data_IF_350820684751
#
_entry.id   IF_350820684751
#
_cell.length_a   1.000
_cell.length_b   1.000
_cell.length_c   1.000
_cell.angle_alpha   90.00
_cell.angle_beta   90.00
_cell.angle_gamma   90.00
#
_symmetry.space_group_name_H-M   'P 1'
#
loop_
_entity.id
_entity.type
_entity.pdbx_description
1 polymer ?
#
# COMPACT_ATOMS: atom_id res chain seq x y z
N UNK A 1 -11.68 -34.75 0.09
CA UNK A 1 -10.31 -34.84 0.52
C UNK A 1 -10.39 -33.42 0.68
N UNK A 2 -10.32 -33.44 2.22
CA UNK A 2 -10.56 -31.71 2.80
C UNK A 2 -9.56 -30.99 2.65
N UNK A 3 -9.05 -30.34 1.90
CA UNK A 3 -7.93 -29.70 1.90
C UNK A 3 -7.50 -29.09 3.13
N UNK A 4 -6.70 -28.77 4.15
CA UNK A 4 -7.02 -27.98 5.32
C UNK A 4 -7.51 -26.47 5.39
N UNK A 5 -8.04 -26.01 6.40
CA UNK A 5 -8.03 -24.52 6.77
C UNK A 5 -7.20 -23.35 6.30
N UNK A 6 -6.08 -23.45 5.65
CA UNK A 6 -4.66 -22.71 6.04
C UNK A 6 -4.49 -21.66 5.30
N UNK A 7 -5.81 -21.57 4.31
CA UNK A 7 -5.44 -20.16 3.29
C UNK A 7 -6.73 -20.11 2.84
N UNK A 8 -7.49 -19.95 4.32
CA UNK A 8 -9.08 -19.02 3.50
C UNK A 8 -8.56 -17.43 3.82
N UNK A 9 -9.48 -16.58 2.99
CA UNK A 9 -9.16 -15.29 3.19
C UNK A 9 -10.59 -14.73 2.56
N UNK A 10 -10.54 -13.72 3.86
CA UNK A 10 -12.09 -12.74 3.74
C UNK A 10 -11.74 -11.34 3.59
N UNK A 11 -11.98 -11.13 2.42
CA UNK A 11 -11.61 -9.46 1.81
C UNK A 11 -12.88 -8.83 1.81
N UNK A 12 -13.04 -7.81 2.36
CA UNK A 12 -13.85 -6.75 2.24
C UNK A 12 -13.09 -5.37 1.08
N UNK A 13 -14.38 -4.96 0.04
CA UNK A 13 -14.03 -3.32 -0.20
C UNK A 13 -14.56 -3.53 -1.54
N UNK A 14 -14.21 -2.75 -2.24
CA UNK A 14 -14.66 -1.84 -3.06
C UNK A 14 -14.44 -2.61 -4.45
N UNK A 15 -15.56 -3.32 -5.37
CA UNK A 15 -15.16 -3.34 -6.87
C UNK A 15 -14.30 -2.48 -7.53
N UNK A 16 -13.30 -2.62 -8.19
CA UNK A 16 -12.59 -1.73 -8.96
C UNK A 16 -12.29 -2.59 -10.25
N UNK A 17 -12.04 -2.13 -11.19
CA UNK A 17 -11.58 -2.88 -12.70
C UNK A 17 -12.17 -4.09 -13.10
N UNK A 18 -13.10 -3.68 -12.92
CA UNK A 18 -14.29 -5.13 -13.37
C UNK A 18 -13.94 -5.52 -14.73
N UNK A 19 -13.94 -6.37 -14.92
CA UNK A 19 -13.82 -7.54 -16.24
C UNK A 19 -14.92 -8.84 -15.83
N UNK A 20 -16.25 -8.35 -16.12
CA UNK A 20 -17.38 -9.35 -16.33
C UNK A 20 -16.73 -10.63 -17.50
N UNK A 21 -16.29 -10.27 -18.61
CA UNK A 21 -15.39 -11.07 -19.38
C UNK A 21 -14.56 -12.33 -19.04
N UNK A 22 -13.53 -11.95 -18.28
CA UNK A 22 -12.76 -12.77 -17.66
C UNK A 22 -13.02 -13.18 -16.43
N UNK A 23 -14.70 -12.48 -15.86
CA UNK A 23 -14.66 -12.68 -14.13
C UNK A 23 -13.57 -12.18 -12.92
N UNK A 24 -12.74 -11.30 -13.63
CA UNK A 24 -11.82 -10.71 -12.10
C UNK A 24 -12.17 -9.29 -11.89
N UNK A 25 -12.08 -8.71 -10.57
CA UNK A 25 -11.61 -7.28 -10.19
C UNK A 25 -10.62 -7.43 -9.40
N UNK A 26 -10.83 -6.23 -8.63
CA UNK A 26 -9.22 -5.42 -7.87
C UNK A 26 -10.22 -5.11 -6.73
N UNK A 27 -10.08 -5.56 -5.55
CA UNK A 27 -9.94 -4.77 -4.11
C UNK A 27 -9.31 -4.35 -3.27
N UNK A 28 -9.33 -3.21 -2.77
CA UNK A 28 -7.78 -2.92 -1.88
C UNK A 28 -6.04 -2.86 -2.36
N UNK A 29 -6.61 -3.16 -3.91
CA UNK A 29 -5.15 -3.29 -4.57
C UNK A 29 -5.17 -5.22 -5.13
N UNK A 30 -5.36 -5.86 -4.61
CA UNK A 30 -5.55 -7.10 -4.56
C UNK A 30 -6.37 -7.63 -5.71
N UNK A 31 -5.79 -8.16 -6.80
CA UNK A 31 -7.05 -9.24 -7.89
C UNK A 31 -7.52 -10.26 -7.54
N UNK A 32 -8.57 -10.29 -7.62
CA UNK A 32 -10.05 -10.86 -7.74
C UNK A 32 -9.83 -11.90 -8.81
N UNK A 33 -10.18 -13.31 -8.44
CA UNK A 33 -10.66 -14.09 -9.64
C UNK A 33 -12.11 -14.88 -9.24
N UNK A 34 -13.21 -14.28 -9.50
CA UNK A 34 -14.47 -14.87 -9.49
C UNK A 34 -15.18 -15.87 -10.22
N UNK A 35 -14.24 -16.54 -10.82
CA UNK A 35 -15.14 -17.65 -12.28
C UNK A 35 -15.88 -18.66 -11.15
N UNK A 36 -15.53 -18.94 -10.12
CA UNK A 36 -15.93 -20.09 -9.11
C UNK A 36 -17.12 -19.33 -8.23
N UNK A 37 -16.87 -18.79 -7.68
CA UNK A 37 -17.85 -18.24 -7.04
C UNK A 37 -19.20 -18.07 -6.97
N UNK A 38 -19.47 -17.85 -5.83
CA UNK A 38 -21.27 -18.01 -5.87
C UNK A 38 -21.40 -16.65 -4.97
N UNK A 39 -22.66 -15.66 -5.60
CA UNK A 39 -23.11 -14.98 -4.66
C UNK A 39 -24.09 -15.32 -3.33
N UNK A 40 -23.63 -14.63 -2.19
CA UNK A 40 -24.37 -15.18 -0.95
C UNK A 40 -25.68 -14.79 -1.13
N UNK A 41 -26.75 -15.17 -0.05
CA UNK A 41 -28.04 -14.91 -0.31
C UNK A 41 -28.75 -14.70 -1.44
N UNK A 42 -29.15 -13.43 -1.85
CA UNK A 42 -30.01 -13.06 -2.41
C UNK A 42 -29.09 -12.01 -3.72
N UNK A 43 -28.19 -12.43 -4.11
CA UNK A 43 -26.73 -11.08 -4.29
C UNK A 43 -27.02 -12.12 -5.60
N UNK A 44 -26.85 -11.80 -7.07
CA UNK A 44 -26.64 -12.15 -8.52
C UNK A 44 -25.19 -11.41 -8.75
N UNK A 45 -23.97 -11.95 -8.88
CA UNK A 45 -22.93 -11.98 -9.57
C UNK A 45 -23.05 -11.18 -10.81
N UNK A 46 -23.85 -10.73 -11.30
CA UNK A 46 -23.86 -10.04 -12.41
C UNK A 46 -24.55 -8.96 -12.34
N UNK A 47 -24.87 -8.52 -10.84
CA UNK A 47 -24.79 -7.21 -10.28
C UNK A 47 -23.97 -6.59 -10.13
N UNK A 48 -22.57 -7.35 -10.00
CA UNK A 48 -21.41 -7.18 -9.83
C UNK A 48 -20.86 -5.48 -10.71
N UNK A 49 -20.60 -3.92 -9.92
CA UNK A 49 -20.26 -3.13 -10.82
C UNK A 49 -19.22 -2.53 -9.84
N UNK A 50 -18.09 -1.70 -10.80
CA UNK A 50 -17.10 -0.86 -10.19
C UNK A 50 -18.01 0.51 -9.37
N UNK A 51 -17.26 0.68 -8.18
CA UNK A 51 -17.67 1.70 -7.09
C UNK A 51 -19.03 0.45 -6.02
N UNK A 52 -19.18 -0.77 -6.42
CA UNK A 52 -19.85 -1.65 -5.64
C UNK A 52 -18.66 -2.28 -4.31
N UNK A 53 -19.58 -2.23 -2.84
CA UNK A 53 -18.58 -2.82 -2.07
C UNK A 53 -18.88 -4.00 -1.60
N UNK A 54 -17.95 -4.71 -1.85
CA UNK A 54 -18.38 -6.66 -1.54
C UNK A 54 -17.70 -7.10 -0.78
N UNK A 55 -18.05 -7.72 0.16
CA UNK A 55 -17.11 -9.49 1.02
C UNK A 55 -16.94 -10.23 -0.19
N UNK A 56 -15.83 -10.63 0.37
CA UNK A 56 -15.38 -11.73 -0.64
C UNK A 56 -14.49 -12.82 -0.17
N UNK A 57 -15.32 -14.02 0.41
CA UNK A 57 -14.78 -14.98 1.09
C UNK A 57 -13.74 -16.48 -0.06
N UNK A 58 -12.73 -16.63 0.01
CA UNK A 58 -12.00 -17.43 -0.61
C UNK A 58 -11.04 -17.78 -0.02
N UNK A 59 -9.65 -18.16 -1.01
CA UNK A 59 -8.31 -18.45 -0.88
C UNK A 59 -7.27 -17.77 -1.75
N UNK A 60 -6.28 -17.47 -1.08
CA UNK A 60 -4.89 -17.08 -2.37
C UNK A 60 -4.66 -18.25 -2.80
N UNK A 61 -4.19 -18.24 -4.34
CA UNK A 61 -3.46 -18.42 -5.14
C UNK A 61 -2.41 -17.75 -5.88
N UNK A 62 -1.65 -17.87 -5.16
CA UNK A 62 -0.11 -16.67 -5.72
C UNK A 62 -0.73 -15.31 -5.09
N UNK A 63 -0.82 -14.42 -5.58
CA UNK A 63 -1.16 -13.32 -5.36
C UNK A 63 -2.37 -12.98 -5.89
N UNK A 64 -3.29 -13.77 -6.40
CA UNK A 64 -4.73 -13.93 -6.63
C UNK A 64 -5.76 -14.61 -5.77
N UNK A 65 -6.69 -13.64 -4.93
CA UNK A 65 -7.97 -14.08 -4.27
C UNK A 65 -8.97 -15.03 -5.22
N UNK A 66 -8.33 -16.04 -4.89
CA UNK A 66 -9.67 -17.00 -5.74
C UNK A 66 -10.96 -17.23 -5.20
N UNK A 67 -11.81 -16.10 -5.61
CA UNK A 67 -13.26 -16.40 -4.79
C UNK A 67 -14.00 -17.67 -4.65
N UNK A 68 -14.94 -17.59 -3.69
CA UNK A 68 -15.36 -19.13 -3.14
C UNK A 68 -17.06 -18.04 -3.22
N UNK A 69 -17.25 -17.06 -2.52
CA UNK A 69 -18.24 -16.57 -1.96
C UNK A 69 -17.92 -15.10 -2.42
N UNK A 70 -18.99 -14.46 -2.34
CA UNK A 70 -19.02 -12.15 -2.80
C UNK A 70 -20.48 -12.61 -2.15
N UNK A 71 -20.65 -11.34 -1.45
CA UNK A 71 -21.69 -10.78 -0.71
C UNK A 71 -21.95 -9.55 -1.26
N UNK A 72 -22.82 -9.12 -1.34
CA UNK A 72 -23.44 -7.66 -1.30
C UNK A 72 -24.00 -7.07 -0.49
N UNK A 73 -22.61 -6.68 0.41
CA UNK A 73 -22.96 -6.27 1.64
C UNK A 73 -23.65 -4.61 1.53
N UNK A 74 -25.13 -4.76 1.59
CA UNK A 74 -26.25 -4.12 1.93
C UNK A 74 -25.84 -3.00 3.19
N UNK A 75 -25.12 -3.30 4.08
CA UNK A 75 -24.69 -3.65 5.46
C UNK A 75 -23.13 -3.73 5.74
N UNK A 76 -22.58 -2.53 5.31
CA UNK A 76 -20.50 -3.22 5.47
C UNK A 76 -20.68 -3.35 6.87
N UNK A 77 -21.36 -2.47 7.77
CA UNK A 77 -21.28 -2.54 8.92
C UNK A 77 -23.02 -3.06 10.12
N UNK A 78 -23.16 -3.69 10.87
CA UNK A 78 -24.42 -2.91 11.59
C UNK A 78 -24.71 -1.72 11.96
N UNK A 79 -25.99 -1.11 11.92
CA UNK A 79 -26.24 0.42 12.40
C UNK A 79 -25.69 -0.22 13.92
N UNK A 80 -24.63 1.27 14.35
CA UNK A 80 -24.06 1.34 15.47
C UNK A 80 -23.21 0.37 15.56
N UNK A 81 -22.20 -0.25 15.04
CA UNK A 81 -20.66 -0.58 15.43
C UNK A 81 -20.09 0.36 15.51
N UNK A 82 -18.96 0.55 16.27
CA UNK A 82 -17.59 1.26 16.32
C UNK A 82 -16.86 0.29 15.24
N UNK A 83 -16.00 1.20 13.84
CA UNK A 83 -15.72 0.50 13.19
C UNK A 83 -14.62 1.49 12.47
N UNK A 84 -13.55 0.29 12.15
CA UNK A 84 -12.10 0.50 11.90
C UNK A 84 -12.05 0.09 10.45
N UNK A 85 -11.40 1.68 9.45
CA UNK A 85 -11.10 1.02 7.89
C UNK A 85 -9.78 1.62 7.92
N UNK A 86 -8.81 1.13 7.27
CA UNK A 86 -8.10 1.95 6.78
C UNK A 86 -7.95 2.01 5.03
N UNK A 87 -7.23 3.09 4.27
CA UNK A 87 -7.69 3.33 2.78
C UNK A 87 -7.18 4.05 2.55
N UNK A 88 -7.51 4.42 1.26
CA UNK A 88 -6.99 5.28 0.37
C UNK A 88 -7.92 6.72 0.76
N UNK A 89 -7.77 7.67 1.05
CA UNK A 89 -9.03 8.78 0.40
C UNK A 89 -9.38 8.79 -0.76
N UNK A 90 -10.54 8.88 -1.07
CA UNK A 90 -10.56 9.29 -2.30
C UNK A 90 -12.11 10.16 -2.25
N UNK A 91 -12.65 10.78 -3.34
CA UNK A 91 -13.74 11.77 -3.04
C UNK A 91 -14.03 12.67 -2.35
N UNK A 92 -12.59 13.53 -1.65
CA UNK A 92 -12.19 14.36 -0.37
C UNK A 92 -13.24 15.95 -1.04
N UNK A 93 -14.09 16.04 -0.41
CA UNK A 93 -14.94 17.10 -0.17
C UNK A 93 -14.69 17.91 1.06
N UNK A 94 -13.57 18.91 1.07
CA UNK A 94 -13.03 20.26 2.05
C UNK A 94 -14.31 20.59 2.45
N UNK A 95 -15.41 21.38 1.54
CA UNK A 95 -16.42 21.78 2.25
C UNK A 95 -17.41 21.18 3.00
N UNK A 96 -17.89 19.75 2.25
CA UNK A 96 -18.28 18.80 3.22
C UNK A 96 -18.33 18.01 4.24
N UNK A 97 -16.76 18.46 4.68
CA UNK A 97 -15.38 17.75 5.51
C UNK A 97 -16.27 16.30 4.83
N UNK A 98 -15.84 15.37 3.97
CA UNK A 98 -16.40 14.03 3.59
C UNK A 98 -15.38 13.06 2.93
N UNK A 99 -15.04 12.75 2.84
CA UNK A 99 -14.08 11.29 2.10
C UNK A 99 -14.79 10.16 1.50
N UNK A 100 -14.17 9.50 1.00
CA UNK A 100 -14.39 7.96 0.65
C UNK A 100 -13.48 7.09 1.17
N UNK A 101 -13.44 6.47 1.99
CA UNK A 101 -12.44 4.73 1.99
C UNK A 101 -13.13 3.61 1.71
N UNK A 102 -12.27 2.60 0.95
CA UNK A 102 -13.05 1.42 0.42
C UNK A 102 -14.78 1.66 0.24
N UNK A 103 -15.28 2.23 -0.32
CA UNK A 103 -16.91 2.60 -0.69
C UNK A 103 -17.61 3.06 0.61
N UNK A 104 -16.48 3.16 2.00
CA UNK A 104 -17.52 3.92 3.03
C UNK A 104 -17.08 5.36 3.02
N UNK A 105 -18.54 6.24 2.49
CA UNK A 105 -18.40 7.40 3.10
C UNK A 105 -18.40 7.50 4.65
N UNK A 106 -17.22 8.42 4.77
CA UNK A 106 -16.58 9.10 5.85
C UNK A 106 -17.10 10.34 5.64
N UNK A 107 -17.44 10.95 7.13
CA UNK A 107 -18.06 12.53 7.63
C UNK A 107 -17.05 12.77 8.61
N UNK A 108 -16.44 14.26 8.68
CA UNK A 108 -15.65 14.30 9.53
C UNK A 108 -16.15 15.53 10.27
N UNK A 109 -16.65 15.77 11.54
CA UNK A 109 -17.34 16.46 12.09
C UNK A 109 -16.25 17.58 13.22
N UNK A 110 -16.63 18.49 14.29
CA UNK A 110 -15.85 18.83 14.89
C UNK A 110 -15.26 17.93 16.35
N UNK A 111 -15.92 17.15 16.97
CA UNK A 111 -15.33 15.96 17.80
C UNK A 111 -14.06 15.19 17.37
N UNK A 112 -13.71 14.91 15.77
CA UNK A 112 -13.33 13.87 15.18
C UNK A 112 -11.68 14.18 15.75
N UNK A 113 -10.99 13.34 16.01
CA UNK A 113 -9.46 13.69 16.48
C UNK A 113 -8.66 13.27 15.34
N UNK A 114 -7.38 13.93 15.40
CA UNK A 114 -6.45 13.87 14.04
C UNK A 114 -5.27 13.33 14.81
N UNK A 115 -4.71 12.29 14.74
CA UNK A 115 -2.91 11.72 14.48
C UNK A 115 -2.37 11.23 13.85
N UNK A 116 -1.10 11.66 13.83
CA UNK A 116 -0.33 11.71 12.91
C UNK A 116 -0.67 12.36 11.60
N UNK A 117 -1.68 12.97 11.14
CA UNK A 117 -2.58 13.50 10.58
C UNK A 117 -2.88 14.86 10.95
N UNK A 118 -2.91 15.71 10.06
CA UNK A 118 -3.77 16.89 9.93
C UNK A 118 -5.05 17.23 9.18
N UNK A 119 -5.95 17.58 9.77
CA UNK A 119 -7.26 17.61 9.21
C UNK A 119 -7.06 18.35 7.55
N UNK A 120 -6.24 19.57 7.61
CA UNK A 120 -5.56 20.09 6.77
C UNK A 120 -4.77 19.40 5.56
N UNK A 121 -4.03 18.39 5.61
CA UNK A 121 -3.33 17.67 5.22
C UNK A 121 -4.24 16.41 3.98
N UNK A 122 -5.88 16.11 4.56
CA UNK A 122 -6.88 15.16 4.41
C UNK A 122 -6.29 15.72 2.61
N UNK A 123 -6.60 14.68 1.52
CA UNK A 123 -6.92 14.97 0.17
C UNK A 123 -6.90 13.28 -0.09
N UNK A 124 -7.05 13.50 -2.12
CA UNK A 124 -7.13 12.02 -2.70
C UNK A 124 -5.88 11.93 -2.56
N UNK A 125 -5.74 10.29 -2.15
CA UNK A 125 -4.38 9.55 -2.74
C UNK A 125 -3.92 9.34 -1.16
N UNK A 126 -4.15 10.08 -0.05
CA UNK A 126 -3.64 9.51 1.34
C UNK A 126 -4.23 8.86 2.27
N UNK A 127 -3.22 8.03 2.45
CA UNK A 127 -3.53 6.47 2.94
C UNK A 127 -3.92 6.82 4.90
N UNK A 128 -4.98 6.70 5.25
CA UNK A 128 -5.02 6.40 6.28
C UNK A 128 -6.42 5.26 7.15
N UNK A 129 -6.04 5.55 8.03
CA UNK A 129 -7.08 4.99 9.64
C UNK A 129 -8.04 5.47 10.15
N UNK A 130 -9.35 4.95 10.04
CA UNK A 130 -10.38 5.84 10.18
C UNK A 130 -11.17 4.97 11.56
N UNK A 131 -10.91 5.40 12.81
CA UNK A 131 -12.16 4.74 13.68
C UNK A 131 -13.32 5.63 13.83
N UNK A 132 -14.82 4.84 13.87
CA UNK A 132 -16.11 5.71 14.13
C UNK A 132 -17.24 5.28 14.25
N UNK A 133 -17.89 5.85 14.96
CA UNK A 133 -19.51 5.16 14.51
C UNK A 133 -20.11 5.15 13.43
N UNK A 134 -20.34 3.77 12.70
CA UNK A 134 -21.37 3.25 11.34
C UNK A 134 -22.65 3.54 11.35
N UNK A 135 -23.38 4.60 10.90
CA UNK A 135 -24.79 4.43 11.12
C UNK A 135 -25.24 5.19 9.73
N UNK A 136 -26.31 4.21 8.81
CA UNK A 136 -27.09 4.81 7.59
C UNK A 136 -26.18 5.04 6.23
N UNK A 137 -25.25 4.04 6.37
CA UNK A 137 -24.31 4.29 5.18
C UNK A 137 -22.73 4.92 5.40
N UNK A 138 -23.13 5.95 6.61
CA UNK A 138 -21.72 6.82 6.50
C UNK A 138 -21.29 6.81 8.05
N UNK A 139 -20.18 6.48 7.80
CA UNK A 139 -18.75 6.71 9.46
C UNK A 139 -18.68 7.79 9.91
N UNK A 140 -19.20 8.01 10.84
CA UNK A 140 -19.10 9.32 11.45
C UNK A 140 -17.51 9.20 12.49
N UNK A 141 -16.75 9.64 11.54
CA UNK A 141 -15.28 9.40 12.57
C UNK A 141 -14.95 10.45 13.43
N UNK A 142 -14.43 9.20 14.74
CA UNK A 142 -13.87 9.86 16.18
C UNK A 142 -12.63 10.05 15.65
N UNK A 143 -11.80 9.25 15.12
CA UNK A 143 -10.75 9.52 14.91
C UNK A 143 -10.33 9.16 13.85
N UNK A 144 -8.90 9.65 12.90
CA UNK A 144 -8.23 9.52 11.89
C UNK A 144 -6.84 9.67 12.10
N UNK A 145 -6.70 8.56 11.70
CA UNK A 145 -4.54 8.32 12.23
C UNK A 145 -4.30 8.49 10.74
N UNK A 146 -3.23 9.03 10.39
CA UNK A 146 -2.35 8.80 9.24
C UNK A 146 -1.11 7.97 9.54
N UNK A 147 -1.21 6.98 8.34
CA UNK A 147 -0.44 5.49 8.64
C UNK A 147 1.03 6.15 8.06
N UNK A 148 1.75 5.67 8.79
CA UNK A 148 3.13 6.33 8.63
C UNK A 148 2.65 4.50 7.40
N UNK A 149 4.28 4.91 6.03
CA UNK A 149 3.67 4.17 4.81
C UNK A 149 3.95 2.28 5.20
N UNK A 150 3.28 1.39 4.34
CA UNK A 150 3.78 -0.14 4.74
C UNK A 150 5.15 -0.58 4.22
N UNK A 151 5.53 0.32 3.75
CA UNK A 151 7.00 0.07 3.00
C UNK A 151 7.92 1.28 3.80
N UNK A 152 9.06 0.93 3.95
CA UNK A 152 10.49 1.68 4.05
C UNK A 152 11.50 1.70 3.11
N UNK A 153 12.63 2.00 2.48
CA UNK A 153 13.40 2.24 1.88
C UNK A 153 14.50 3.15 2.60
N UNK A 154 16.01 2.38 2.89
CA UNK A 154 17.03 3.01 2.86
C UNK A 154 18.11 2.74 1.29
N UNK A 155 18.46 3.88 1.04
CA UNK A 155 18.85 3.38 -0.06
C UNK A 155 19.42 4.45 -0.85
N UNK A 156 20.60 4.61 -2.03
CA UNK A 156 20.75 5.21 -2.50
C UNK A 156 20.28 5.52 -4.39
N UNK A 157 19.85 7.06 -4.46
CA UNK A 157 19.33 6.85 -5.57
C UNK A 157 20.45 7.03 -7.02
N UNK A 158 19.70 6.04 -7.70
CA UNK A 158 20.49 5.22 -9.20
C UNK A 158 19.95 6.02 -10.37
N UNK A 159 18.74 6.58 -10.50
CA UNK A 159 18.29 7.20 -11.60
C UNK A 159 17.31 8.50 -10.90
N UNK A 160 17.15 9.25 -11.97
CA UNK A 160 15.82 10.24 -11.51
C UNK A 160 15.17 10.53 -12.94
N UNK A 161 14.25 10.62 -12.65
CA UNK A 161 13.10 10.95 -14.27
C UNK A 161 12.15 12.03 -13.55
N UNK A 162 12.54 13.33 -13.35
CA UNK A 162 11.94 14.47 -12.86
C UNK A 162 10.78 14.53 -13.82
N UNK A 163 9.75 14.06 -14.86
CA UNK A 163 9.30 14.40 -15.90
C UNK A 163 8.10 13.53 -15.73
N UNK A 164 8.69 12.52 -14.93
CA UNK A 164 7.76 11.21 -14.27
C UNK A 164 7.86 11.30 -13.25
N UNK A 165 8.32 12.20 -12.45
CA UNK A 165 8.51 12.35 -10.87
C UNK A 165 8.84 11.06 -10.44
N UNK A 166 9.65 10.33 -10.92
CA UNK A 166 9.87 9.01 -10.79
C UNK A 166 11.46 9.04 -10.10
N UNK A 167 11.84 8.09 -9.10
CA UNK A 167 13.51 7.72 -8.34
C UNK A 167 13.59 6.46 -8.99
N UNK A 168 15.28 5.97 -9.30
CA UNK A 168 14.63 4.67 -8.92
C UNK A 168 16.03 4.52 -7.91
N UNK A 169 15.29 4.43 -6.33
CA UNK A 169 16.27 4.30 -5.42
C UNK A 169 17.12 2.61 -4.40
N UNK A 170 17.86 2.49 -4.91
CA UNK A 170 19.00 0.88 -4.49
C UNK A 170 18.12 -0.42 -5.45
N UNK A 171 17.71 -0.09 -6.18
CA UNK A 171 16.87 -0.54 -7.29
C UNK A 171 15.30 -0.45 -7.24
N UNK A 172 14.56 -0.14 -5.90
CA UNK A 172 13.19 -0.34 -5.92
C UNK A 172 12.99 0.92 -7.16
N UNK A 173 11.58 0.88 -7.52
CA UNK A 173 10.88 2.21 -8.27
C UNK A 173 10.39 3.21 -7.23
N UNK A 174 10.40 4.50 -6.59
CA UNK A 174 9.77 5.36 -5.98
C UNK A 174 9.15 5.88 -7.07
N UNK A 175 8.00 6.14 -6.84
CA UNK A 175 7.16 7.28 -7.41
C UNK A 175 6.54 8.26 -6.48
N UNK A 176 6.84 9.67 -6.91
CA UNK A 176 6.92 10.41 -5.91
C UNK A 176 5.50 11.19 -6.02
N UNK A 177 4.47 11.66 -5.38
CA UNK A 177 3.52 12.69 -5.90
C UNK A 177 3.22 13.82 -4.85
N UNK A 178 2.15 14.56 -5.76
CA UNK A 178 2.05 16.05 -5.17
C UNK A 178 1.78 16.23 -4.06
N UNK A 179 2.08 15.01 -2.95
CA UNK A 179 1.41 14.85 -1.45
C UNK A 179 2.93 14.62 -1.16
N UNK A 180 4.21 13.86 -1.57
CA UNK A 180 5.30 13.85 -0.91
C UNK A 180 5.74 14.66 -0.07
N UNK A 181 6.05 14.56 1.19
CA UNK A 181 7.05 15.20 1.67
C UNK A 181 8.43 15.44 1.72
N UNK A 182 8.76 16.38 1.49
CA UNK A 182 10.69 16.09 1.00
C UNK A 182 10.96 16.80 1.68
N UNK A 183 11.93 16.12 2.81
CA UNK A 183 13.03 16.95 3.67
C UNK A 183 14.62 16.97 3.12
N UNK A 184 14.96 17.81 3.01
CA UNK A 184 16.80 17.71 2.27
C UNK A 184 17.01 18.65 3.51
N UNK A 185 17.39 18.30 4.67
CA UNK A 185 18.18 18.37 5.84
C UNK A 185 19.78 19.58 5.37
N UNK A 186 19.17 20.47 4.68
CA UNK A 186 20.09 21.83 5.06
C UNK A 186 19.70 22.66 6.01
N UNK A 187 20.18 23.35 6.85
CA UNK A 187 19.94 24.00 8.22
C UNK A 187 19.22 25.33 7.16
N UNK A 188 18.97 25.87 6.20
CA UNK A 188 18.97 27.01 5.39
C UNK A 188 17.57 27.29 5.03
N UNK A 189 16.86 27.96 6.54
CA UNK A 189 15.21 28.33 7.16
C UNK A 189 14.62 29.17 5.74
N UNK A 190 15.28 28.71 4.55
CA UNK A 190 14.91 29.65 3.06
C UNK A 190 13.90 27.92 1.98
N UNK A 191 13.00 28.47 2.61
CA UNK A 191 11.56 27.83 2.27
C UNK A 191 11.39 27.27 0.47
N UNK A 192 11.92 26.87 0.21
CA UNK A 192 12.40 25.81 -0.99
C UNK A 192 10.63 25.37 -0.95
N UNK A 193 10.59 25.32 -2.32
CA UNK A 193 9.19 24.74 -3.36
C UNK A 193 9.75 23.45 -3.88
N UNK A 194 8.63 22.63 -2.95
CA UNK A 194 8.91 21.43 -3.92
C UNK A 194 9.40 21.12 -5.12
N UNK A 195 9.28 21.57 -6.25
CA UNK A 195 10.02 21.60 -7.20
C UNK A 195 11.52 22.27 -7.01
N UNK A 196 12.11 23.13 -6.69
CA UNK A 196 13.29 22.68 -5.90
C UNK A 196 13.68 21.61 -4.77
N UNK A 197 13.19 21.57 -4.05
CA UNK A 197 13.44 20.06 -3.67
C UNK A 197 14.21 18.80 -3.96
N UNK A 198 12.92 18.71 -5.19
CA UNK A 198 13.26 17.47 -6.35
C UNK A 198 14.38 17.79 -7.13
N UNK A 199 14.41 19.05 -7.47
CA UNK A 199 15.63 19.03 -8.25
C UNK A 199 16.74 19.17 -7.16
N UNK A 200 16.72 19.02 -6.01
CA UNK A 200 18.19 19.31 -5.57
C UNK A 200 18.70 17.57 -5.34
N UNK A 201 17.68 16.99 -5.50
CA UNK A 201 18.29 15.61 -5.62
C UNK A 201 19.49 14.80 -6.96
N UNK A 202 20.26 14.55 -6.45
CA UNK A 202 20.91 13.70 -7.68
C UNK A 202 21.67 12.15 -6.94
N UNK A 203 21.80 11.49 -8.73
CA UNK A 203 21.96 10.05 -8.48
C UNK A 203 23.41 10.27 -7.60
N UNK A 204 23.18 9.15 -6.60
CA UNK A 204 24.51 8.88 -5.07
C UNK A 204 23.55 9.80 -4.08
N UNK A 205 22.86 10.57 -3.62
CA UNK A 205 22.17 11.06 -2.62
C UNK A 205 21.30 9.49 -2.14
N UNK A 206 21.91 9.48 -0.44
CA UNK A 206 21.36 8.45 0.05
C UNK A 206 20.13 8.73 0.67
N UNK A 207 19.08 8.04 0.80
CA UNK A 207 17.67 8.87 1.07
C UNK A 207 17.02 7.81 1.82
N UNK A 208 16.18 8.36 3.03
CA UNK A 208 15.08 7.64 3.64
C UNK A 208 13.80 7.66 2.79
N UNK A 209 13.10 6.57 2.84
CA UNK A 209 11.72 7.00 1.65
C UNK A 209 10.64 5.64 2.53
N UNK A 210 10.03 6.63 3.33
CA UNK A 210 8.73 6.23 3.69
C UNK A 210 7.26 6.11 2.75
N UNK A 211 6.69 5.08 2.37
CA UNK A 211 5.96 5.15 1.34
C UNK A 211 4.83 3.92 1.55
N UNK A 212 4.18 3.61 0.26
CA UNK A 212 3.25 2.52 0.25
C UNK A 212 3.25 1.22 -0.79
N UNK A 213 4.12 0.20 -0.45
CA UNK A 213 4.01 -0.45 -1.36
C UNK A 213 2.82 -0.79 -2.10
N UNK A 214 3.09 -0.54 -3.78
CA UNK A 214 2.17 -0.60 -4.83
C UNK A 214 2.76 -2.05 -5.61
N UNK A 215 2.02 -2.84 -6.23
CA UNK A 215 2.29 -3.48 -6.94
C UNK A 215 4.07 -3.77 -7.70
N UNK A 216 4.25 -2.69 -8.81
CA UNK A 216 5.85 -2.21 -9.25
C UNK A 216 6.50 -1.36 -8.88
N UNK A 217 5.76 -0.44 -7.59
CA UNK A 217 6.81 0.81 -7.17
C UNK A 217 6.46 1.07 -5.80
N UNK A 218 6.93 1.83 -4.72
CA UNK A 218 7.15 2.60 -4.17
C UNK A 218 6.39 4.16 -4.47
N UNK A 219 5.24 4.18 -3.23
CA UNK A 219 4.94 5.36 -3.40
C UNK A 219 5.14 6.32 -2.11
N UNK A 220 5.49 7.44 -2.76
CA UNK A 220 6.40 8.42 -1.77
C UNK A 220 5.44 9.19 -1.05
N UNK A 221 5.52 8.84 0.63
CA UNK A 221 4.63 9.17 1.37
C UNK A 221 5.74 10.62 2.08
N UNK A 222 6.93 10.29 2.61
CA UNK A 222 8.32 10.87 3.01
C UNK A 222 9.23 11.07 1.69
N UNK A 223 10.21 11.66 2.12
CA UNK A 223 11.96 11.46 1.23
C UNK A 223 12.56 12.27 1.82
N UNK A 224 13.43 11.96 2.63
CA UNK A 224 14.41 12.28 3.70
C UNK A 224 15.82 12.33 2.97
N UNK A 225 16.79 13.10 2.61
CA UNK A 225 17.89 13.03 2.65
C UNK A 225 18.52 12.99 3.76
N UNK A 226 19.40 11.60 3.78
CA UNK A 226 20.17 11.38 4.67
C UNK A 226 21.84 11.16 5.07
N UNK A 227 22.40 11.79 5.58
CA UNK A 227 24.00 11.01 5.91
C UNK A 227 24.51 9.91 5.90
N UNK A 228 24.29 8.90 4.37
CA UNK A 228 24.66 7.94 4.15
C UNK A 228 25.82 7.29 4.90
N UNK A 229 25.27 6.14 5.05
CA UNK A 229 26.12 4.98 6.39
C UNK A 229 27.54 4.79 5.39
N UNK A 230 28.10 4.13 6.65
CA UNK A 230 29.94 3.57 6.08
C UNK A 230 30.02 2.69 5.55
N UNK A 231 28.63 1.68 5.34
CA UNK A 231 27.87 0.27 5.16
C UNK A 231 27.69 0.22 3.80
N UNK A 232 27.87 0.26 2.61
CA UNK A 232 27.56 -0.05 1.31
C UNK A 232 26.12 -0.65 1.17
N UNK A 233 25.45 -1.14 1.97
CA UNK A 233 24.35 -2.14 2.28
C UNK A 233 23.03 -1.13 2.16
N UNK A 234 22.29 -1.53 2.03
CA UNK A 234 20.59 -0.88 1.80
C UNK A 234 19.40 -1.62 2.66
N UNK A 235 18.84 -1.01 2.88
CA UNK A 235 17.14 -1.98 3.56
C UNK A 235 16.21 -1.49 2.69
N UNK A 236 15.21 -2.42 3.32
CA UNK A 236 13.54 -2.64 2.94
C UNK A 236 13.08 -3.63 3.31
N UNK A 237 12.12 -2.54 4.55
CA UNK A 237 10.75 -3.29 4.97
C UNK A 237 9.67 -2.84 3.81
N UNK A 238 9.70 -4.49 3.93
CA UNK A 238 7.71 -4.43 3.12
C UNK A 238 7.39 -5.78 3.14
N UNK A 239 6.50 -5.50 2.17
CA UNK A 239 5.51 -7.32 2.09
C UNK A 239 6.13 -8.13 0.51
N UNK A 240 6.44 -9.15 0.84
CA UNK A 240 7.11 -9.88 -0.31
C UNK A 240 5.80 -10.46 -1.17
N UNK A 241 6.03 -9.95 -2.40
CA UNK A 241 5.47 -9.93 -3.82
C UNK A 241 5.72 -11.54 -4.66
N UNK A 242 7.10 -11.91 -4.37
CA UNK A 242 7.07 -13.53 -4.68
C UNK A 242 8.54 -13.48 -4.64
N UNK A 243 8.34 -15.52 -4.12
CA UNK A 243 9.45 -15.90 -4.22
C UNK A 243 10.03 -16.58 -4.98
N UNK A 244 11.29 -17.23 -5.52
CA UNK A 244 12.39 -16.89 -6.50
C UNK A 244 12.54 -19.12 -5.50
N UNK A 245 13.03 -19.89 -6.27
CA UNK A 245 14.01 -20.84 -5.67
C UNK A 245 14.98 -20.51 -4.80
N UNK A 246 15.76 -19.06 -5.20
CA UNK A 246 16.50 -18.30 -4.37
C UNK A 246 16.46 -16.84 -4.52
N UNK A 247 15.58 -16.25 -4.65
CA UNK A 247 15.38 -14.84 -4.69
C UNK A 247 13.75 -14.48 -4.06
N UNK A 248 13.88 -13.54 -3.69
CA UNK A 248 12.71 -13.02 -2.83
C UNK A 248 12.23 -11.65 -3.80
N UNK A 249 10.88 -10.79 -4.44
CA UNK A 249 10.96 -10.12 -4.97
C UNK A 249 9.58 -8.95 -4.23
N UNK A 250 9.89 -7.90 -4.35
CA UNK A 250 9.58 -6.71 -4.15
C UNK A 250 9.44 -5.75 -4.71
N UNK A 251 8.09 -5.34 -5.08
CA UNK A 251 7.88 -3.82 -6.08
C UNK A 251 8.88 -4.21 -7.34
N UNK A 252 8.58 -5.36 -8.00
CA UNK A 252 10.19 -5.55 -9.23
C UNK A 252 11.45 -5.95 -8.74
N UNK A 253 11.35 -5.92 -7.58
CA UNK A 253 12.75 -5.79 -7.36
C UNK A 253 13.10 -7.43 -7.00
N UNK A 254 14.23 -7.94 -7.61
CA UNK A 254 14.39 -9.40 -7.47
C UNK A 254 16.03 -9.17 -6.35
N UNK A 255 15.81 -9.40 -5.33
CA UNK A 255 16.84 -9.87 -4.42
C UNK A 255 17.37 -11.06 -4.57
N UNK A 256 18.72 -11.45 -4.63
CA UNK A 256 19.44 -12.71 -4.54
C UNK A 256 19.40 -13.11 -3.41
N UNK A 257 19.32 -14.71 -3.07
CA UNK A 257 19.21 -15.40 -1.99
C UNK A 257 20.70 -15.29 -1.52
N UNK A 258 21.56 -15.32 -2.23
CA UNK A 258 23.07 -15.96 -1.95
C UNK A 258 23.44 -16.80 -1.13
N UNK A 259 23.88 -16.51 0.53
CA UNK A 259 24.43 -17.73 0.89
C UNK A 259 23.16 -17.71 2.52
N UNK A 260 22.50 -16.78 2.53
CA UNK A 260 21.18 -16.31 3.25
C UNK A 260 20.16 -16.91 3.20
N UNK A 261 19.41 -17.13 4.18
CA UNK A 261 18.31 -18.12 4.70
C UNK A 261 16.56 -17.11 4.24
N UNK A 262 16.16 -17.97 3.41
CA UNK A 262 14.79 -17.48 3.08
C UNK A 262 13.76 -18.21 3.96
N UNK A 263 14.10 -19.02 5.00
CA UNK A 263 13.63 -19.89 5.17
C UNK A 263 12.60 -19.59 6.36
N UNK A 264 11.19 -20.00 6.27
CA UNK A 264 10.29 -18.95 7.03
C UNK A 264 9.25 -18.12 6.59
N UNK A 265 9.34 -17.32 5.59
CA UNK A 265 9.13 -16.10 4.48
C UNK A 265 8.10 -17.12 3.96
N UNK A 266 7.33 -16.12 3.60
CA UNK A 266 6.12 -16.40 2.40
C UNK A 266 5.85 -15.16 1.90
N UNK A 267 4.56 -15.23 1.00
CA UNK A 267 4.08 -14.21 0.28
C UNK A 267 2.94 -13.65 0.68
N UNK A 268 3.29 -12.18 1.09
CA UNK A 268 2.58 -11.38 1.83
C UNK A 268 2.77 -11.21 3.19
N UNK A 269 4.32 -12.08 3.87
CA UNK A 269 4.62 -11.39 4.81
C UNK A 269 5.42 -10.22 4.91
N UNK A 270 5.38 -9.29 6.13
CA UNK A 270 6.22 -8.12 5.90
C UNK A 270 7.53 -8.37 6.42
N UNK A 271 8.46 -7.98 5.69
CA UNK A 271 9.86 -8.39 6.31
C UNK A 271 11.29 -7.40 6.02
N UNK A 272 12.29 -7.14 6.77
CA UNK A 272 13.03 -6.10 6.52
C UNK A 272 14.38 -7.11 6.05
N UNK A 273 14.49 -6.73 4.71
CA UNK A 273 15.57 -7.09 4.14
C UNK A 273 16.83 -6.25 3.77
N UNK A 274 17.74 -6.42 4.55
CA UNK A 274 19.04 -5.87 3.74
C UNK A 274 19.97 -6.76 3.00
N UNK A 275 20.28 -5.28 1.87
CA UNK A 275 20.72 -6.35 0.82
C UNK A 275 21.59 -4.96 -0.20
N UNK A 276 22.47 -5.49 -1.20
CA UNK A 276 23.49 -4.64 -1.48
C UNK A 276 23.50 -5.01 -3.30
N UNK A 277 23.91 -4.15 -3.81
CA UNK A 277 24.53 -3.95 -5.31
C UNK A 277 25.59 -4.94 -5.75
N UNK A 278 25.36 -5.74 -6.59
CA UNK A 278 26.66 -6.55 -6.69
C UNK A 278 27.87 -6.00 -7.72
N UNK A 279 28.88 -6.59 -8.07
CA UNK A 279 29.39 -5.83 -8.99
C UNK A 279 28.94 -6.31 -10.51
N UNK A 280 28.07 -6.89 -10.73
CA UNK A 280 27.01 -7.73 -11.46
C UNK A 280 25.93 -6.97 -12.37
N UNK A 281 25.38 -6.23 -11.24
CA UNK A 281 24.58 -5.20 -11.18
C UNK A 281 22.80 -5.83 -10.77
N UNK A 282 22.93 -7.21 -10.08
CA UNK A 282 22.36 -7.73 -9.22
C UNK A 282 21.86 -7.38 -7.91
N UNK A 283 21.18 -7.48 -7.46
CA UNK A 283 21.45 -7.26 -5.89
C UNK A 283 21.01 -8.90 -4.90
N UNK A 284 21.45 -8.88 -3.62
CA UNK A 284 21.78 -9.71 -3.54
C UNK A 284 21.91 -9.57 -1.95
N UNK A 285 20.68 -10.11 -0.70
CA UNK A 285 20.58 -10.43 0.63
C UNK A 285 22.09 -9.96 1.27
N UNK A 286 22.47 -9.31 2.37
CA UNK A 286 23.70 -9.26 3.55
C UNK A 286 23.32 -10.11 4.59
N UNK A 287 22.02 -10.64 4.62
CA UNK A 287 21.95 -11.31 6.16
C UNK A 287 20.58 -12.17 5.80
N UNK A 288 19.52 -13.23 6.90
CA UNK A 288 19.11 -14.05 6.57
C UNK A 288 17.57 -13.11 6.93
N UNK A 289 16.73 -13.40 5.97
CA UNK A 289 15.20 -12.60 6.10
C UNK A 289 14.42 -14.34 6.46
N UNK A 290 14.12 -12.97 7.90
CA UNK A 290 12.92 -14.27 9.09
C UNK A 290 11.51 -12.82 9.03
N UNK A 291 10.90 -13.56 9.12
CA UNK A 291 9.48 -12.72 9.95
C UNK A 291 9.05 -13.13 11.36
#
# INVERSE_FOLDING_TARGET
MDFDDDNEVELEGVVQNLDAMAQTFTINGFNVDYQLATGDDDFDLDDLSNGMTVEVEGYLQGATLMAREIDDEDDLFDDNDDVEISGDIYDYDSTARTFRINGVLVQIDGDTDFDDISAGSLQDGVFVKVEGDYRNGVLLADEIEGREGDAELDGQIEQIDLSNELLVVSGVRVQLTANTLIDDDDDDDDRRNRVDDINAFNVGDYVEVEGRQRADYLEAFTIEREDGDDDDDFELEARVDALGSNSVTFMNLEILQGNFSLSGVRVGDEVEAEYRKTTGGQYELVENLDD
#
